data_IF_519664705709
#
_entry.id   IF_519664705709
#
_cell.length_a   1.000
_cell.length_b   1.000
_cell.length_c   1.000
_cell.angle_alpha   90.00
_cell.angle_beta   90.00
_cell.angle_gamma   90.00
#
_symmetry.space_group_name_H-M   'P 1'
#
loop_
_entity.id
_entity.type
_entity.pdbx_description
1 polymer ?
#
# COMPACT_ATOMS: atom_id res chain seq x y z
N UNK A 1 5.76 7.77 -17.04
CA UNK A 1 4.99 6.84 -18.24
C UNK A 1 4.81 5.75 -17.87
N UNK A 2 3.77 5.16 -18.13
CA UNK A 2 3.42 3.73 -18.07
C UNK A 2 4.32 2.57 -18.96
N UNK A 3 4.85 1.54 -19.01
CA UNK A 3 5.64 0.70 -19.53
C UNK A 3 4.83 -0.70 -19.63
N UNK A 4 4.10 -0.85 -21.11
CA UNK A 4 3.72 -1.94 -21.29
C UNK A 4 4.39 -3.53 -22.28
N UNK A 5 4.37 -4.22 -21.32
CA UNK A 5 5.09 -5.24 -22.03
C UNK A 5 3.96 -5.83 -22.76
N UNK A 6 4.41 -6.37 -23.86
CA UNK A 6 3.58 -7.13 -25.35
C UNK A 6 3.25 -8.56 -25.37
N UNK A 7 2.38 -9.30 -25.15
CA UNK A 7 2.82 -10.76 -25.28
C UNK A 7 3.02 -11.16 -26.68
N UNK A 8 3.70 -12.10 -27.11
CA UNK A 8 4.07 -12.33 -28.43
C UNK A 8 2.31 -13.03 -29.06
N UNK A 9 2.20 -12.17 -30.66
CA UNK A 9 1.04 -12.33 -31.51
C UNK A 9 0.73 -13.74 -31.64
N UNK A 10 1.02 -14.82 -31.91
CA UNK A 10 0.82 -15.92 -32.23
C UNK A 10 -0.38 -16.59 -31.04
N UNK A 11 -0.32 -16.26 -30.03
CA UNK A 11 -1.48 -16.57 -28.82
C UNK A 11 -1.90 -15.43 -28.66
N UNK A 12 -3.34 -15.89 -28.45
CA UNK A 12 -4.19 -14.81 -27.58
C UNK A 12 -4.42 -14.79 -26.09
N UNK A 13 -4.67 -13.83 -25.91
CA UNK A 13 -5.03 -13.70 -24.04
C UNK A 13 -5.48 -14.59 -23.83
N UNK A 14 -6.01 -15.16 -22.29
CA UNK A 14 -6.64 -16.34 -21.87
C UNK A 14 -7.86 -15.09 -21.48
N UNK A 15 -9.06 -15.68 -21.62
CA UNK A 15 -9.64 -14.99 -20.29
C UNK A 15 -9.28 -14.69 -18.81
N UNK A 16 -9.47 -13.61 -18.08
CA UNK A 16 -9.04 -13.54 -16.52
C UNK A 16 -10.78 -14.18 -16.39
N UNK A 17 -10.64 -15.15 -15.63
CA UNK A 17 -11.89 -15.37 -14.56
C UNK A 17 -11.63 -15.54 -13.23
N UNK A 18 -10.92 -14.61 -12.64
CA UNK A 18 -11.07 -14.01 -11.09
C UNK A 18 -11.76 -13.55 -10.91
N UNK A 19 -12.49 -13.15 -9.23
CA UNK A 19 -13.29 -12.84 -9.00
C UNK A 19 -12.92 -11.27 -8.14
N UNK A 20 -13.46 -10.34 -9.00
CA UNK A 20 -13.00 -8.56 -8.85
C UNK A 20 -13.54 -8.83 -7.17
N UNK A 21 -13.08 -7.86 -6.59
CA UNK A 21 -13.33 -7.38 -5.48
C UNK A 21 -14.65 -6.35 -5.71
N UNK A 22 -15.06 -6.08 -4.93
CA UNK A 22 -16.86 -5.15 -4.73
C UNK A 22 -16.68 -4.36 -3.73
N UNK A 23 -16.13 -4.61 -2.83
CA UNK A 23 -15.84 -3.63 -1.96
C UNK A 23 -14.48 -2.95 -1.75
N UNK A 24 -13.81 -2.05 -0.72
CA UNK A 24 -12.56 -1.89 0.19
C UNK A 24 -12.51 -2.65 0.98
N UNK A 25 -13.26 -3.31 1.65
CA UNK A 25 -13.33 -4.36 2.86
C UNK A 25 -13.39 -5.72 2.43
N UNK A 26 -13.98 -6.20 0.59
CA UNK A 26 -13.52 -7.49 0.31
C UNK A 26 -11.63 -7.38 -0.27
N UNK A 27 -11.64 -6.10 -0.98
CA UNK A 27 -10.21 -5.83 -1.38
C UNK A 27 -9.24 -6.65 -0.39
N UNK A 28 -9.37 -5.69 1.14
CA UNK A 28 -8.59 -5.92 1.86
C UNK A 28 -8.38 -7.45 2.67
N UNK A 29 -9.92 -7.67 2.96
CA UNK A 29 -10.12 -9.50 3.25
C UNK A 29 -9.41 -10.24 1.90
N UNK A 30 -9.67 -10.03 0.71
CA UNK A 30 -8.59 -11.00 -0.24
C UNK A 30 -7.11 -10.84 -0.04
N UNK A 31 -6.51 -9.62 0.02
CA UNK A 31 -5.40 -9.44 0.10
C UNK A 31 -4.67 -9.43 1.19
N UNK A 32 -5.45 -9.55 2.66
CA UNK A 32 -4.54 -9.46 3.78
C UNK A 32 -5.09 -10.28 4.95
N UNK A 33 -6.05 -11.34 4.64
CA UNK A 33 -7.33 -11.96 5.82
C UNK A 33 -6.68 -11.94 7.03
N UNK A 34 -5.42 -11.98 7.72
CA UNK A 34 -4.80 -11.91 8.82
C UNK A 34 -5.25 -10.33 9.54
N UNK A 35 -4.77 -9.44 8.37
CA UNK A 35 -5.13 -7.83 8.67
C UNK A 35 -6.30 -7.66 8.64
N UNK A 36 -7.30 -7.80 7.65
CA UNK A 36 -8.52 -8.11 8.14
C UNK A 36 -9.49 -8.45 9.20
N UNK A 37 -9.02 -9.93 9.55
CA UNK A 37 -9.49 -9.44 11.02
C UNK A 37 -8.99 -9.46 11.99
N UNK A 38 -7.53 -8.55 12.19
CA UNK A 38 -7.84 -8.07 13.43
C UNK A 38 -7.53 -6.77 13.32
N UNK A 39 -8.08 -6.15 12.05
CA UNK A 39 -9.04 -4.65 12.01
C UNK A 39 -10.25 -4.45 12.04
N UNK A 40 -10.74 -3.55 12.82
CA UNK A 40 -12.57 -3.39 13.26
C UNK A 40 -13.00 -3.05 11.96
N UNK A 41 -12.28 -1.96 11.38
CA UNK A 41 -13.04 -0.96 10.17
C UNK A 41 -12.10 -0.29 9.31
N UNK A 42 -12.15 -0.05 7.86
CA UNK A 42 -11.59 0.55 7.02
C UNK A 42 -12.04 2.37 7.45
N UNK A 43 -10.82 3.05 7.98
CA UNK A 43 -11.26 4.34 8.13
C UNK A 43 -11.25 5.28 6.93
N UNK A 44 -10.65 4.79 6.09
CA UNK A 44 -10.56 5.78 4.55
C UNK A 44 -10.36 4.96 2.96
N UNK A 45 -10.62 4.82 2.42
CA UNK A 45 -10.46 4.17 1.02
C UNK A 45 -10.33 5.44 -0.16
N UNK A 46 -9.44 5.54 -1.19
CA UNK A 46 -9.08 5.64 -2.04
C UNK A 46 -9.32 4.76 -3.65
N UNK A 47 -10.17 3.43 -3.18
CA UNK A 47 -10.64 2.66 -4.31
C UNK A 47 -11.88 3.17 -4.73
N UNK A 48 -12.52 3.41 -6.02
CA UNK A 48 -13.28 3.52 -6.49
C UNK A 48 -13.42 2.84 -7.26
N UNK A 49 -15.05 1.84 -7.16
CA UNK A 49 -14.97 0.38 -7.96
C UNK A 49 -16.19 0.38 -9.10
N UNK A 50 -15.46 1.05 -10.50
CA UNK A 50 -16.26 1.32 -11.45
C UNK A 50 -16.35 -0.48 -12.51
N UNK A 51 -17.55 -0.68 -13.20
CA UNK A 51 -18.17 -1.07 -13.48
C UNK A 51 -16.96 -2.08 -14.79
N UNK A 52 -16.63 -0.61 -14.89
CA UNK A 52 -14.97 -0.78 -16.36
C UNK A 52 -13.97 -1.73 -16.52
N UNK A 53 -13.39 -1.67 -14.71
CA UNK A 53 -12.30 -1.94 -14.23
C UNK A 53 -12.36 -3.14 -13.25
N UNK A 54 -12.08 -4.31 -13.54
CA UNK A 54 -12.07 -5.31 -12.64
C UNK A 54 -10.76 -4.73 -11.25
N UNK A 55 -11.14 -5.00 -10.41
CA UNK A 55 -9.52 -5.12 -9.31
C UNK A 55 -9.92 -6.38 -8.47
N UNK A 56 -8.54 -6.84 -8.25
CA UNK A 56 -8.57 -8.44 -7.67
C UNK A 56 -7.38 -7.89 -6.31
N UNK A 57 -8.02 -8.88 -5.45
CA UNK A 57 -7.08 -8.60 -4.44
C UNK A 57 -6.02 -10.22 -4.09
N UNK A 58 -5.09 -9.48 -4.94
CA UNK A 58 -3.75 -10.75 -4.73
C UNK A 58 -3.21 -10.84 -3.46
N UNK A 59 -2.08 -11.69 -3.02
CA UNK A 59 -1.99 -11.66 -1.67
C UNK A 59 -0.32 -10.85 -2.00
N UNK A 60 0.11 -11.44 -2.85
CA UNK A 60 1.68 -10.03 -3.97
C UNK A 60 1.36 -9.74 -5.30
N UNK A 61 0.74 -8.35 -4.67
CA UNK A 61 0.69 -8.07 -6.24
C UNK A 61 1.25 -7.26 -7.23
N UNK A 62 2.46 -7.40 -7.01
CA UNK A 62 3.28 -6.86 -8.25
C UNK A 62 3.92 -8.53 -8.83
N UNK A 63 4.34 -9.71 -8.11
CA UNK A 63 4.81 -10.76 -8.34
C UNK A 63 3.67 -11.52 -8.89
N UNK A 64 2.20 -11.73 -8.40
CA UNK A 64 1.36 -12.17 -9.14
C UNK A 64 0.47 -11.96 -10.49
N UNK A 65 0.87 -10.28 -10.34
CA UNK A 65 -0.13 -9.36 -11.95
C UNK A 65 1.32 -10.34 -13.23
N UNK A 66 2.16 -9.99 -12.35
CA UNK A 66 3.58 -10.38 -13.43
C UNK A 66 3.74 -11.99 -13.96
N UNK A 67 3.17 -13.20 -12.96
CA UNK A 67 3.35 -14.56 -13.12
C UNK A 67 2.14 -14.69 -14.28
N UNK A 68 0.91 -14.09 -13.59
CA UNK A 68 -0.25 -14.33 -14.47
C UNK A 68 -0.63 -13.90 -15.58
N UNK A 69 0.07 -12.61 -15.62
CA UNK A 69 0.67 -12.40 -17.53
C UNK A 69 1.66 -13.06 -18.57
N UNK A 70 2.65 -13.47 -17.69
CA UNK A 70 3.01 -13.93 -18.28
C UNK A 70 2.36 -15.34 -18.60
N UNK A 71 2.25 -16.06 -17.50
CA UNK A 71 1.62 -17.65 -17.86
C UNK A 71 0.09 -17.90 -18.53
N UNK A 72 -0.97 -16.36 -18.93
CA UNK A 72 -1.60 -16.73 -19.36
C UNK A 72 -1.74 -15.74 -20.64
N UNK A 73 -0.68 -15.05 -21.07
CA UNK A 73 -0.63 -14.29 -21.90
C UNK A 73 -0.98 -12.74 -22.25
N UNK A 74 -1.29 -12.52 -20.96
CA UNK A 74 -1.73 -11.13 -20.81
C UNK A 74 -0.76 -9.58 -21.21
N UNK A 75 -0.99 -8.82 -21.64
CA UNK A 75 -0.42 -7.47 -21.73
C UNK A 75 -0.06 -6.64 -20.37
N UNK A 76 1.14 -6.61 -19.48
CA UNK A 76 1.33 -6.26 -18.63
C UNK A 76 1.81 -4.59 -18.21
N UNK A 77 0.89 -3.73 -18.26
CA UNK A 77 1.62 -2.44 -17.75
C UNK A 77 1.95 -1.87 -16.49
N UNK A 78 2.84 -2.10 -16.51
CA UNK A 78 3.57 -1.03 -15.39
C UNK A 78 3.76 0.04 -15.07
N UNK A 79 3.62 0.72 -14.02
CA UNK A 79 3.76 2.30 -13.47
C UNK A 79 4.95 2.33 -13.13
N UNK A 80 6.27 3.10 -13.39
CA UNK A 80 7.35 3.11 -12.84
C UNK A 80 7.50 3.24 -11.07
N UNK A 81 6.50 3.79 -10.69
CA UNK A 81 6.10 3.98 -9.27
C UNK A 81 5.83 2.69 -8.55
N UNK A 82 5.04 1.68 -9.29
CA UNK A 82 4.89 -0.18 -9.06
C UNK A 82 5.94 -0.56 -8.42
N UNK A 83 7.24 -0.43 -9.43
CA UNK A 83 8.41 -1.11 -9.15
C UNK A 83 9.10 -0.82 -7.77
N UNK A 84 8.83 0.87 -7.76
CA UNK A 84 9.53 1.35 -6.68
C UNK A 84 9.19 0.81 -5.23
N UNK A 85 8.19 1.02 -5.27
CA UNK A 85 6.81 0.51 -4.44
C UNK A 85 6.85 -1.07 -3.97
N UNK A 86 7.66 -1.88 -4.69
CA UNK A 86 7.88 -3.00 -4.52
C UNK A 86 9.24 -3.37 -4.01
N UNK A 87 10.15 -2.38 -3.91
CA UNK A 87 11.43 -2.41 -3.61
C UNK A 87 11.79 -1.58 -2.76
N UNK A 88 10.87 -0.57 -2.16
CA UNK A 88 10.85 0.12 -1.17
C UNK A 88 10.19 -0.35 -0.24
N UNK A 89 9.08 -1.50 -0.05
CA UNK A 89 8.20 -2.14 0.65
C UNK A 89 9.35 -3.46 1.19
N UNK A 90 9.96 -3.99 0.59
CA UNK A 90 10.82 -5.77 0.81
C UNK A 90 12.02 -4.56 1.59
N UNK A 91 11.98 -3.36 1.31
CA UNK A 91 13.23 -2.34 1.86
C UNK A 91 12.65 -2.61 3.72
N UNK A 92 11.69 -1.53 3.35
CA UNK A 92 11.13 -1.10 4.47
C UNK A 92 10.51 -2.56 5.52
N UNK A 93 10.51 -3.69 4.88
CA UNK A 93 10.09 -4.80 6.16
C UNK A 93 11.50 -5.42 6.74
N UNK A 94 12.69 -5.38 5.90
CA UNK A 94 14.09 -5.48 6.37
C UNK A 94 14.37 -4.74 7.55
N UNK A 95 14.26 -3.13 7.24
CA UNK A 95 14.55 -2.04 8.26
C UNK A 95 13.95 -2.62 9.22
N UNK A 96 12.40 -2.79 9.32
CA UNK A 96 11.55 -2.91 10.62
C UNK A 96 12.01 -4.58 11.28
N UNK A 97 12.59 -5.18 10.83
CA UNK A 97 13.16 -6.35 11.41
C UNK A 97 14.51 -6.61 11.80
N UNK A 98 15.11 -4.94 11.66
CA UNK A 98 16.70 -4.53 12.21
C UNK A 98 16.44 -3.19 12.46
N UNK A 99 15.36 -2.89 13.26
CA UNK A 99 15.14 -1.51 13.70
C UNK A 99 16.01 -0.54 14.24
N UNK A 100 17.11 -1.45 15.38
CA UNK A 100 17.73 -1.31 16.70
C UNK A 100 19.44 -1.14 15.78
N UNK A 101 19.48 -2.12 14.50
CA UNK A 101 20.52 -2.07 13.81
C UNK A 101 21.15 -0.49 13.23
N UNK A 102 19.92 -0.51 12.49
CA UNK A 102 19.56 0.78 11.38
C UNK A 102 19.39 1.78 11.99
N UNK A 103 18.70 1.93 13.40
CA UNK A 103 18.36 3.17 13.98
C UNK A 103 19.18 4.53 13.89
N UNK A 104 20.56 4.88 13.98
CA UNK A 104 21.39 5.81 13.89
C UNK A 104 21.30 6.07 12.37
N UNK A 105 20.84 5.46 11.15
CA UNK A 105 20.53 6.28 9.81
C UNK A 105 19.78 6.79 9.69
N UNK A 106 18.33 6.57 10.78
CA UNK A 106 16.94 6.78 10.21
C UNK A 106 16.70 7.74 11.39
N UNK A 107 16.51 7.87 12.41
CA UNK A 107 16.53 8.24 13.79
C UNK A 107 17.44 8.63 14.10
N UNK A 108 16.97 10.11 15.00
CA UNK A 108 17.66 10.90 15.71
C UNK A 108 18.05 10.62 17.02
N UNK A 109 16.66 9.98 17.68
CA UNK A 109 16.74 9.66 19.05
C UNK A 109 17.00 8.09 19.67
N UNK A 110 17.18 8.03 20.47
CA UNK A 110 17.81 6.70 21.17
C UNK A 110 16.34 6.36 21.91
N UNK A 111 15.77 4.89 21.74
CA UNK A 111 14.67 4.40 22.23
C UNK A 111 13.57 4.98 21.27
N UNK A 112 12.18 4.53 22.06
CA UNK A 112 10.95 4.82 21.41
C UNK A 112 10.45 6.17 22.06
N UNK A 113 10.23 7.10 21.30
CA UNK A 113 9.02 8.31 21.37
C UNK A 113 8.04 8.16 21.59
N UNK A 114 6.83 8.10 22.32
CA UNK A 114 5.36 8.07 22.14
C UNK A 114 4.92 9.59 21.31
N UNK A 115 4.42 9.17 20.63
CA UNK A 115 3.77 10.76 19.86
C UNK A 115 1.64 11.12 20.39
N UNK A 116 1.57 11.61 20.70
CA UNK A 116 0.57 12.24 21.05
C UNK A 116 -0.16 13.24 19.81
N UNK A 117 -1.48 12.74 19.53
CA UNK A 117 -2.30 14.01 18.76
C UNK A 117 -3.42 14.57 18.93
N UNK A 118 -3.05 15.32 19.98
CA UNK A 118 -4.24 16.39 20.13
C UNK A 118 -5.59 17.34 19.28
N UNK A 119 -7.15 17.03 18.84
CA UNK A 119 -7.63 17.82 18.22
C UNK A 119 -8.54 18.16 18.74
N UNK A 120 -8.95 19.49 18.48
CA UNK A 120 -10.18 19.94 18.95
C UNK A 120 -11.25 19.69 18.65
N UNK A 121 -11.62 19.51 17.87
CA UNK A 121 -13.07 18.90 17.08
C UNK A 121 -12.88 17.81 16.52
N UNK A 122 -13.14 16.92 16.15
CA UNK A 122 -13.48 15.87 14.77
C UNK A 122 -13.68 14.42 15.43
N UNK A 123 -13.79 13.44 14.48
CA UNK A 123 -14.36 11.89 14.95
C UNK A 123 -13.08 11.53 13.84
N UNK A 124 -12.46 10.53 14.38
CA UNK A 124 -11.43 9.79 13.18
C UNK A 124 -11.85 9.35 11.83
N UNK A 125 -13.18 9.94 11.15
CA UNK A 125 -13.53 9.37 9.97
C UNK A 125 -13.81 11.08 9.52
N UNK A 126 -13.34 12.40 10.15
CA UNK A 126 -13.13 13.49 9.87
C UNK A 126 -12.48 14.35 9.88
N UNK A 127 -11.37 13.73 10.43
CA UNK A 127 -10.34 14.64 11.00
C UNK A 127 -9.46 14.30 9.96
N UNK A 128 -8.47 15.33 9.24
CA UNK A 128 -7.30 16.02 8.27
C UNK A 128 -5.96 15.65 8.79
N UNK A 129 -5.62 14.13 8.40
CA UNK A 129 -4.35 13.57 8.69
C UNK A 129 -3.37 13.99 8.48
N UNK A 130 -3.57 14.77 7.40
CA UNK A 130 -2.42 15.54 6.90
C UNK A 130 -1.81 16.63 7.83
N UNK A 131 -3.28 17.40 8.10
CA UNK A 131 -3.02 18.58 8.86
C UNK A 131 -2.33 18.19 10.12
N UNK A 132 -2.71 17.09 10.68
CA UNK A 132 -2.46 16.63 12.03
C UNK A 132 -1.01 16.17 11.51
N UNK A 133 -0.30 15.64 10.51
CA UNK A 133 1.03 15.11 10.57
C UNK A 133 1.94 16.59 10.41
N UNK A 134 1.63 17.50 9.83
CA UNK A 134 2.38 18.84 9.82
C UNK A 134 2.72 19.27 11.30
N UNK A 135 1.38 19.37 11.77
CA UNK A 135 1.34 19.89 13.36
C UNK A 135 2.27 19.21 14.10
N UNK A 136 2.08 17.65 13.91
CA UNK A 136 3.29 16.95 15.18
C UNK A 136 4.74 17.38 14.29
N UNK A 137 5.30 17.69 13.53
CA UNK A 137 6.53 18.05 12.67
C UNK A 137 6.99 19.31 13.31
N UNK A 138 5.93 20.19 13.34
CA UNK A 138 6.41 21.47 14.17
C UNK A 138 6.61 21.41 15.51
N UNK A 139 5.63 20.54 16.16
CA UNK A 139 6.27 20.68 17.73
C UNK A 139 7.17 19.95 18.03
N UNK A 140 7.63 18.87 17.22
CA UNK A 140 8.73 18.64 17.76
C UNK A 140 10.26 19.45 17.09
N UNK A 141 10.02 20.34 16.09
CA UNK A 141 11.11 21.47 16.20
C UNK A 141 11.21 22.34 17.34
N UNK A 142 9.88 22.39 18.10
CA UNK A 142 10.15 23.45 18.68
C UNK A 142 10.87 23.44 20.66
N UNK A 143 10.71 21.47 20.11
CA UNK A 143 10.83 20.95 21.83
C UNK A 143 12.65 20.54 21.31
N UNK A 144 13.56 20.78 20.33
CA UNK A 144 14.58 20.97 20.01
C UNK A 144 15.68 21.77 20.24
N UNK A 145 15.29 23.12 20.20
CA UNK A 145 15.96 24.60 21.04
C UNK A 145 15.87 24.15 22.41
#
# INVERSE_FOLDING_TARGET
MPVTIHHAPAYAARQWNGRPASSPNDLLKGACPKVHQASKSIIQSSFEFDTETSISPPKHGFVDAATDAYTYHHHLTLRPEDIWFAILTQLGLQINEHAEELRSFFVAHEGQKELWITYESGSIHTVDIGDCAQRNGRSSLEECE
#
